data_IF_608447112087
#
_entry.id   IF_608447112087
#
_cell.length_a   1.000
_cell.length_b   1.000
_cell.length_c   1.000
_cell.angle_alpha   90.00
_cell.angle_beta   90.00
_cell.angle_gamma   90.00
#
_symmetry.space_group_name_H-M   'P 1'
#
loop_
_entity.id
_entity.type
_entity.pdbx_description
1 polymer ?
#
# COMPACT_ATOMS: atom_id res chain seq x y z
N UNK A 1 -4.78 1.34 31.68
CA UNK A 1 -3.98 0.78 30.64
C UNK A 1 -2.47 0.75 30.66
N UNK A 2 -2.27 -0.49 31.24
CA UNK A 2 -0.98 -0.87 31.34
C UNK A 2 -0.26 -0.57 30.23
N UNK A 3 1.30 0.34 30.20
CA UNK A 3 2.14 0.69 29.39
C UNK A 3 2.53 -0.33 29.07
N UNK A 4 3.10 -0.19 27.80
CA UNK A 4 3.96 -1.61 26.89
C UNK A 4 5.18 -1.15 28.05
N UNK A 5 5.68 -2.64 28.10
CA UNK A 5 7.18 -2.39 28.56
C UNK A 5 8.03 -2.48 27.31
N UNK A 6 9.39 -2.52 27.38
CA UNK A 6 10.32 -2.85 26.37
C UNK A 6 10.94 -4.14 26.05
N UNK A 7 10.05 -4.36 25.08
CA UNK A 7 10.42 -5.89 24.39
C UNK A 7 8.48 -6.22 24.00
N UNK A 8 7.79 -5.81 24.80
CA UNK A 8 6.40 -6.30 23.85
C UNK A 8 5.80 -5.22 22.60
N UNK A 9 6.61 -5.13 22.00
CA UNK A 9 6.35 -4.73 20.68
C UNK A 9 6.42 -5.36 19.55
N UNK A 10 8.14 -6.22 20.18
CA UNK A 10 8.57 -7.49 19.38
C UNK A 10 7.68 -8.66 19.44
N UNK A 11 7.66 -9.14 20.21
CA UNK A 11 6.46 -10.35 20.87
C UNK A 11 5.01 -9.82 20.44
N UNK A 12 4.71 -8.97 20.27
CA UNK A 12 3.77 -8.72 19.44
C UNK A 12 3.36 -8.49 17.80
N UNK A 13 4.29 -8.11 17.41
CA UNK A 13 4.73 -8.59 15.99
C UNK A 13 4.74 -9.90 15.68
N UNK A 14 5.50 -10.33 16.12
CA UNK A 14 5.99 -12.12 15.83
C UNK A 14 4.63 -12.64 16.09
N UNK A 15 4.00 -12.18 17.65
CA UNK A 15 2.08 -13.13 17.47
C UNK A 15 1.09 -12.55 16.26
N UNK A 16 1.63 -11.36 15.58
CA UNK A 16 0.43 -10.73 15.07
C UNK A 16 0.40 -11.08 14.00
N UNK A 17 -0.96 -11.98 13.25
CA UNK A 17 -1.30 -12.31 12.43
C UNK A 17 -2.23 -11.53 11.24
N UNK A 18 -2.75 -10.93 10.31
CA UNK A 18 -2.77 -10.47 9.32
C UNK A 18 -4.31 -11.61 9.36
N UNK A 19 -5.60 -11.09 9.10
CA UNK A 19 -6.92 -11.80 8.98
C UNK A 19 -6.41 -11.48 7.06
N UNK A 20 -5.91 -10.69 6.62
CA UNK A 20 -5.99 -10.01 4.89
C UNK A 20 -4.40 -10.89 4.57
N UNK A 21 -4.71 -11.46 3.38
CA UNK A 21 -3.55 -11.80 2.61
C UNK A 21 -2.83 -10.81 1.71
N UNK A 22 -3.22 -8.99 2.02
CA UNK A 22 -2.73 -8.36 1.42
C UNK A 22 -3.76 -7.21 1.29
N UNK A 23 -3.08 -5.80 1.35
CA UNK A 23 -3.50 -4.52 1.49
C UNK A 23 -3.32 -3.90 0.59
N UNK A 24 -4.02 -2.56 0.31
CA UNK A 24 -3.92 -1.45 -0.80
C UNK A 24 -4.10 -0.30 0.10
N UNK A 25 -3.24 0.08 0.18
CA UNK A 25 -2.80 1.37 1.05
C UNK A 25 -2.99 2.97 -0.24
N UNK A 26 -3.64 3.69 -0.01
CA UNK A 26 -3.71 4.57 -0.74
C UNK A 26 -3.52 6.11 0.07
N UNK A 27 -2.88 6.96 -0.91
CA UNK A 27 -2.22 8.08 0.03
C UNK A 27 -3.80 9.12 -0.05
N UNK A 28 -4.12 9.67 1.27
CA UNK A 28 -4.96 10.13 1.14
C UNK A 28 -4.82 11.86 2.35
N UNK A 29 -3.21 12.15 2.29
CA UNK A 29 -3.15 13.53 2.30
C UNK A 29 -3.40 14.37 1.54
N UNK A 30 -3.52 15.99 2.04
CA UNK A 30 -4.24 16.83 1.29
C UNK A 30 -3.28 17.24 -0.22
N UNK A 31 -2.38 16.96 -0.87
CA UNK A 31 -1.56 16.59 -2.20
C UNK A 31 -2.53 15.36 -2.64
N UNK A 32 -2.38 14.35 -1.99
CA UNK A 32 -3.25 13.39 -2.49
C UNK A 32 -5.09 13.20 -2.92
N UNK A 33 -5.48 13.85 -1.72
CA UNK A 33 -7.15 14.53 -2.26
C UNK A 33 -7.19 15.15 -3.68
N UNK A 34 -6.04 16.75 -3.24
CA UNK A 34 -6.80 17.15 -4.27
C UNK A 34 -5.86 16.55 -5.89
N UNK A 35 -4.88 15.71 -6.01
CA UNK A 35 -4.50 14.93 -7.32
C UNK A 35 -5.53 13.53 -7.62
N UNK A 36 -6.55 13.63 -6.77
CA UNK A 36 -7.82 13.01 -7.15
C UNK A 36 -7.59 11.06 -6.35
N UNK A 37 -7.24 11.22 -5.14
CA UNK A 37 -7.01 10.23 -4.61
C UNK A 37 -7.74 9.31 -4.14
N UNK A 38 -9.18 10.05 -3.75
CA UNK A 38 -10.51 9.45 -3.46
C UNK A 38 -11.70 9.20 -4.49
N UNK A 39 -11.36 9.48 -5.55
CA UNK A 39 -11.61 8.73 -6.76
C UNK A 39 -11.20 7.58 -7.07
N UNK A 40 -9.84 7.76 -7.43
CA UNK A 40 -8.82 6.23 -6.83
C UNK A 40 -9.74 5.21 -6.10
N UNK A 41 -9.53 6.12 -4.68
CA UNK A 41 -10.14 4.88 -3.67
C UNK A 41 -11.16 4.17 -4.13
N UNK A 42 -12.43 5.23 -4.29
CA UNK A 42 -13.60 4.65 -4.67
C UNK A 42 -13.93 3.51 -5.69
N UNK A 43 -13.06 3.44 -6.78
CA UNK A 43 -12.72 2.70 -7.91
C UNK A 43 -12.43 1.38 -7.53
N UNK A 44 -11.49 1.59 -6.55
CA UNK A 44 -11.16 0.07 -5.98
C UNK A 44 -11.85 -0.44 -4.64
N UNK A 45 -12.71 0.70 -4.15
CA UNK A 45 -13.83 -0.13 -3.30
C UNK A 45 -14.83 -0.74 -4.20
N UNK A 46 -14.99 0.08 -5.29
CA UNK A 46 -16.73 -0.90 -6.31
C UNK A 46 -15.86 -2.37 -6.88
N UNK A 47 -14.85 -2.10 -7.47
CA UNK A 47 -14.02 -3.08 -8.24
C UNK A 47 -13.90 -4.35 -7.26
N UNK A 48 -13.33 -4.13 -5.94
CA UNK A 48 -13.20 -5.13 -5.14
C UNK A 48 -14.36 -5.74 -4.72
N UNK A 49 -15.68 -4.89 -4.18
CA UNK A 49 -17.02 -5.77 -4.27
C UNK A 49 -17.34 -6.08 -5.30
N UNK A 50 -17.27 -6.12 -6.44
CA UNK A 50 -17.82 -6.70 -7.64
C UNK A 50 -17.19 -7.77 -7.60
N UNK A 51 -16.06 -8.13 -7.42
CA UNK A 51 -14.87 -9.28 -7.55
C UNK A 51 -15.40 -10.27 -6.73
N UNK A 52 -15.37 -9.52 -5.05
CA UNK A 52 -15.95 -10.44 -3.97
C UNK A 52 -14.80 -10.47 -3.55
N UNK A 53 -13.53 -9.42 -3.64
CA UNK A 53 -12.07 -9.51 -2.94
C UNK A 53 -12.25 -9.34 -1.29
N UNK A 54 -12.42 -10.24 -0.41
CA UNK A 54 -12.52 -9.74 0.82
C UNK A 54 -11.17 -10.25 1.45
N UNK A 55 -10.29 -10.92 0.92
CA UNK A 55 -8.90 -11.34 1.09
C UNK A 55 -8.01 -10.19 1.43
N UNK A 56 -8.23 -8.91 0.72
CA UNK A 56 -7.30 -8.09 0.52
C UNK A 56 -8.06 -6.96 1.16
N UNK A 57 -7.19 -6.14 2.07
CA UNK A 57 -7.75 -4.76 2.98
C UNK A 57 -7.46 -3.33 2.12
N UNK A 58 -8.96 -2.58 1.61
CA UNK A 58 -8.52 -1.54 1.39
C UNK A 58 -8.23 -0.48 2.55
N UNK A 59 -7.29 0.41 2.55
CA UNK A 59 -6.67 1.25 3.75
C UNK A 59 -6.80 3.06 2.88
N UNK A 60 -7.51 3.95 3.36
CA UNK A 60 -6.95 5.60 3.34
C UNK A 60 -5.84 5.44 4.48
N UNK A 61 -4.64 5.87 3.74
CA UNK A 61 -3.70 6.39 4.73
C UNK A 61 -3.25 8.28 4.57
N UNK A 62 -2.44 9.09 5.57
CA UNK A 62 -1.65 10.11 5.00
C UNK A 62 -1.27 10.19 4.13
N UNK A 63 0.17 11.19 4.50
CA UNK A 63 1.23 11.41 3.32
C UNK A 63 2.17 10.41 3.28
N UNK A 64 2.46 9.48 1.82
CA UNK A 64 3.48 8.85 1.68
C UNK A 64 4.99 9.33 1.61
N UNK A 65 4.83 10.67 1.81
CA UNK A 65 6.22 11.26 0.78
C UNK A 65 6.56 11.69 -0.49
N UNK A 66 5.37 11.06 -1.22
CA UNK A 66 6.02 10.88 -2.65
C UNK A 66 4.90 12.26 -3.57
N UNK A 67 5.10 13.32 -3.31
CA UNK A 67 3.76 14.14 -3.47
C UNK A 67 4.09 14.23 -4.75
N UNK A 68 4.99 14.48 -5.63
CA UNK A 68 5.66 14.62 -7.32
C UNK A 68 4.57 13.34 -8.08
N UNK A 69 4.19 12.52 -7.41
CA UNK A 69 3.75 11.09 -7.86
C UNK A 69 2.38 10.74 -7.93
N UNK A 70 1.52 11.47 -6.91
CA UNK A 70 0.20 11.59 -6.99
C UNK A 70 -0.82 11.42 -8.13
N UNK A 71 -1.73 11.07 -7.63
CA UNK A 71 -2.21 9.92 -6.70
C UNK A 71 -1.37 8.92 -6.95
N UNK A 72 -0.94 8.23 -5.26
CA UNK A 72 -0.18 7.28 -5.30
C UNK A 72 -0.64 6.02 -4.28
N UNK A 73 -0.01 5.14 -3.98
CA UNK A 73 -0.58 4.25 -3.08
C UNK A 73 0.53 3.17 -3.48
N UNK A 74 0.23 1.89 -2.23
CA UNK A 74 1.20 0.85 -1.86
C UNK A 74 0.36 -0.95 -1.94
N UNK A 75 0.90 -1.12 -2.48
CA UNK A 75 0.08 -2.55 -2.56
C UNK A 75 1.01 -3.67 -2.03
N UNK A 76 0.58 -4.25 -1.30
CA UNK A 76 1.04 -5.12 -0.09
C UNK A 76 0.66 -6.79 -0.24
N UNK A 77 1.16 -7.69 -0.81
CA UNK A 77 0.63 -9.04 -1.44
C UNK A 77 1.72 -9.62 -0.19
N UNK A 78 1.19 -10.81 0.83
CA UNK A 78 2.03 -11.87 0.96
C UNK A 78 2.51 -12.70 0.22
N UNK A 79 4.48 -13.05 0.37
CA UNK A 79 5.15 -13.28 -0.81
C UNK A 79 5.72 -12.42 -1.59
N UNK A 80 5.27 -11.54 -1.89
CA UNK A 80 5.66 -10.02 -2.85
C UNK A 80 6.16 -9.09 -1.95
N UNK A 81 7.21 -8.06 -2.92
CA UNK A 81 7.60 -7.03 -2.59
C UNK A 81 6.27 -6.10 -2.43
N UNK A 82 6.71 -5.30 -1.47
CA UNK A 82 5.81 -4.05 -1.06
C UNK A 82 5.68 -2.98 -2.23
N UNK A 83 5.19 -2.95 -3.24
CA UNK A 83 5.56 -2.29 -4.51
C UNK A 83 4.47 -0.61 -4.15
N UNK A 84 5.28 0.33 -4.52
CA UNK A 84 4.68 1.94 -4.66
C UNK A 84 4.30 1.79 -6.20
N UNK A 85 2.82 2.69 -6.23
CA UNK A 85 2.39 3.27 -8.22
C UNK A 85 2.45 4.29 -7.67
N UNK A 86 2.79 5.75 -8.43
CA UNK A 86 2.66 6.59 -8.44
C UNK A 86 1.76 6.93 -9.81
N UNK A 87 1.02 8.28 -10.10
CA UNK A 87 0.50 9.13 -10.60
C UNK A 87 -0.56 8.13 -11.95
N UNK A 88 -1.24 7.52 -10.28
CA UNK A 88 -2.07 5.85 -10.64
C UNK A 88 -3.46 6.93 -11.07
N UNK A 89 -3.97 6.65 -12.67
CA UNK A 89 -5.53 6.99 -13.25
C UNK A 89 -6.03 5.85 -13.01
N UNK A 90 -7.33 5.95 -13.77
CA UNK A 90 -8.37 4.99 -13.65
C UNK A 90 -7.82 3.62 -14.41
N UNK A 91 -7.35 3.44 -15.43
CA UNK A 91 -6.63 3.00 -16.18
C UNK A 91 -5.38 1.72 -15.42
N UNK A 92 -4.37 2.54 -14.96
CA UNK A 92 -3.27 1.81 -13.72
C UNK A 92 -4.22 0.97 -12.54
N UNK A 93 -5.08 1.76 -12.28
CA UNK A 93 -6.03 1.46 -11.41
C UNK A 93 -6.31 0.06 -11.64
N UNK A 94 -7.00 -0.38 -12.65
CA UNK A 94 -7.96 -1.62 -12.92
C UNK A 94 -6.70 -2.31 -13.77
N UNK A 95 -5.69 -2.09 -14.01
CA UNK A 95 -4.41 -3.07 -14.12
C UNK A 95 -3.91 -3.70 -13.03
N UNK A 96 -3.43 -2.62 -11.73
CA UNK A 96 -3.33 -2.99 -10.99
C UNK A 96 -3.86 -4.37 -9.90
N UNK A 97 -5.56 -3.90 -9.54
CA UNK A 97 -6.21 -5.61 -9.12
C UNK A 97 -6.63 -6.44 -10.39
N UNK A 98 -6.42 -6.56 -11.84
CA UNK A 98 -6.13 -7.79 -12.72
C UNK A 98 -4.59 -8.40 -12.76
N UNK A 99 -3.82 -7.60 -12.69
CA UNK A 99 -2.48 -7.63 -12.91
C UNK A 99 -1.80 -8.31 -11.42
N UNK A 100 -1.76 -6.89 -10.75
CA UNK A 100 -0.67 -7.47 -9.09
C UNK A 100 -1.69 -8.01 -8.42
N UNK A 101 -2.86 -7.86 -7.93
CA UNK A 101 -3.56 -8.45 -6.91
C UNK A 101 -4.09 -10.01 -7.24
N UNK A 102 -4.68 -9.88 -8.64
CA UNK A 102 -4.93 -11.15 -9.45
C UNK A 102 -4.29 -12.40 -9.71
N UNK A 103 -3.29 -11.72 -10.97
CA UNK A 103 -1.75 -12.64 -11.12
C UNK A 103 -1.04 -12.80 -10.83
N UNK A 104 -0.41 -11.79 -9.36
CA UNK A 104 0.74 -11.68 -8.68
C UNK A 104 1.50 -10.66 -9.76
N UNK A 105 1.54 -10.19 -11.05
CA UNK A 105 2.28 -9.49 -11.48
C UNK A 105 2.55 -8.13 -11.45
N UNK A 106 3.92 -7.76 -11.34
CA UNK A 106 4.23 -6.32 -11.20
C UNK A 106 4.01 -5.76 -12.32
N UNK A 107 3.90 -4.26 -11.95
CA UNK A 107 3.10 -3.60 -13.33
C UNK A 107 4.48 -2.72 -13.39
N UNK A 108 5.42 -2.30 -14.52
CA UNK A 108 6.83 -2.07 -14.06
C UNK A 108 6.60 -0.45 -14.51
N UNK A 109 5.70 -0.11 -14.95
CA UNK A 109 5.51 1.46 -15.22
C UNK A 109 4.72 1.91 -14.37
N UNK A 110 4.91 3.20 -14.34
CA UNK A 110 4.44 4.49 -12.61
C UNK A 110 4.92 3.42 -11.58
N UNK A 111 5.77 2.27 -10.97
CA UNK A 111 6.26 2.06 -10.08
C UNK A 111 7.42 2.96 -9.33
N UNK A 112 7.26 3.31 -8.54
CA UNK A 112 8.10 4.49 -7.87
C UNK A 112 9.16 3.29 -6.94
N UNK A 113 10.17 3.53 -7.01
CA UNK A 113 11.35 3.04 -6.24
C UNK A 113 11.05 3.93 -4.80
N UNK A 114 10.99 3.24 -4.45
CA UNK A 114 10.83 3.73 -2.76
C UNK A 114 12.11 3.10 -1.93
N UNK A 115 13.11 4.08 -1.61
CA UNK A 115 13.97 3.13 -0.63
C UNK A 115 13.51 2.51 0.45
N UNK A 116 13.07 1.18 0.57
CA UNK A 116 13.29 0.33 1.53
C UNK A 116 13.93 0.88 2.58
N UNK A 117 14.28 -0.58 3.73
CA UNK A 117 14.95 -0.38 4.64
C UNK A 117 16.24 -0.68 4.27
N UNK A 118 16.72 -1.27 2.97
CA UNK A 118 17.92 -1.55 2.64
C UNK A 118 18.77 -0.57 2.22
N UNK A 119 18.04 0.52 1.93
CA UNK A 119 18.78 1.97 1.06
C UNK A 119 19.09 2.04 2.25
N UNK A 120 19.01 2.26 3.14
CA UNK A 120 19.17 3.82 4.37
C UNK A 120 18.79 3.35 6.08
N UNK A 121 18.02 2.74 6.23
CA UNK A 121 17.94 2.12 7.48
C UNK A 121 18.91 1.57 8.33
N UNK A 122 19.78 0.66 7.40
CA UNK A 122 21.26 0.92 8.17
C UNK A 122 22.14 0.84 7.93
N UNK A 123 22.06 2.15 6.97
CA UNK A 123 23.62 2.62 6.53
C UNK A 123 23.66 3.59 7.84
N UNK A 124 23.28 4.11 9.00
CA UNK A 124 22.94 4.95 9.64
C UNK A 124 22.50 3.98 11.35
N UNK A 125 23.58 2.65 11.14
CA UNK A 125 23.62 1.91 12.49
C UNK A 125 24.92 2.11 12.48
N UNK A 126 25.65 2.95 13.59
CA UNK A 126 26.73 2.49 13.77
C UNK A 126 26.26 2.26 15.58
#
# INVERSE_FOLDING_TARGET
MEKMKKGDLAEFKKNYKSPYKGEIIISMGTCGIAAGGDAVYKLFESEMKEKGLENVKLKKTGCLGMCFCEPNLIVKLDGMPDILYGNVDERLARLIMNEHLTKKRIINFNTIFMPTDDIGRKIFKD
#
